data_IF_614863359065
#
_entry.id   IF_614863359065
#
_cell.length_a   1.000
_cell.length_b   1.000
_cell.length_c   1.000
_cell.angle_alpha   90.00
_cell.angle_beta   90.00
_cell.angle_gamma   90.00
#
_symmetry.space_group_name_H-M   'P 1'
#
loop_
_entity.id
_entity.type
_entity.pdbx_description
1 polymer ?
#
# COMPACT_ATOMS: atom_id res chain seq x y z
N UNK A 1 16.14 -27.28 28.00
CA UNK A 1 14.87 -27.38 27.84
C UNK A 1 14.55 -26.93 26.51
N UNK A 2 14.33 -27.28 25.38
CA UNK A 2 14.27 -27.27 23.69
C UNK A 2 13.83 -26.11 23.56
N UNK A 3 14.59 -25.22 22.86
CA UNK A 3 13.72 -24.09 21.98
C UNK A 3 12.98 -24.79 20.62
N UNK A 4 11.81 -24.63 20.93
CA UNK A 4 11.10 -25.53 19.04
C UNK A 4 11.18 -23.57 18.38
N UNK A 5 12.82 -24.33 17.82
CA UNK A 5 12.19 -23.13 16.47
C UNK A 5 11.43 -23.58 15.55
N UNK A 6 10.65 -23.01 16.01
CA UNK A 6 9.71 -23.18 14.47
C UNK A 6 10.42 -22.66 13.17
N UNK A 7 10.44 -23.32 12.38
CA UNK A 7 11.45 -23.74 11.50
C UNK A 7 9.80 -22.99 10.33
N UNK A 8 10.27 -22.02 9.95
CA UNK A 8 9.30 -20.87 8.44
C UNK A 8 10.03 -21.49 7.47
N UNK A 9 9.93 -22.95 7.09
CA UNK A 9 10.73 -23.50 5.87
C UNK A 9 10.36 -22.69 4.63
N UNK A 10 11.54 -22.17 4.33
CA UNK A 10 11.67 -21.78 2.97
C UNK A 10 10.70 -23.25 2.10
N UNK A 11 9.42 -22.10 1.38
CA UNK A 11 8.86 -23.27 0.59
C UNK A 11 9.77 -24.14 -0.38
N UNK A 12 9.36 -25.32 -0.69
CA UNK A 12 10.16 -26.28 -1.84
C UNK A 12 10.18 -25.30 -2.80
N UNK A 13 9.18 -24.80 -3.31
CA UNK A 13 9.18 -24.12 -4.47
C UNK A 13 10.14 -22.98 -4.50
N UNK A 14 9.98 -22.17 -3.71
CA UNK A 14 10.55 -20.83 -3.37
C UNK A 14 12.23 -21.31 -2.44
N UNK A 15 12.71 -22.84 -2.25
CA UNK A 15 14.19 -23.33 -2.42
C UNK A 15 15.13 -23.41 -3.56
N UNK A 16 14.13 -23.46 -4.47
CA UNK A 16 14.18 -24.05 -6.24
C UNK A 16 15.04 -22.53 -7.01
N UNK A 17 13.89 -21.35 -6.63
CA UNK A 17 13.75 -20.70 -7.23
C UNK A 17 15.03 -19.52 -6.59
N UNK A 18 14.98 -19.50 -5.70
CA UNK A 18 16.71 -18.97 -4.61
C UNK A 18 17.82 -19.88 -5.01
N UNK A 19 17.84 -20.70 -5.38
CA UNK A 19 18.72 -21.46 -5.46
C UNK A 19 19.59 -20.97 -7.40
N UNK A 20 18.47 -20.78 -8.29
CA UNK A 20 18.35 -20.05 -9.52
C UNK A 20 19.24 -18.57 -9.35
N UNK A 21 18.40 -18.34 -8.79
CA UNK A 21 18.45 -16.78 -8.34
C UNK A 21 19.70 -16.73 -7.76
N UNK A 22 20.74 -17.71 -6.97
CA UNK A 22 21.46 -17.46 -6.35
C UNK A 22 22.87 -17.49 -7.71
N UNK A 23 22.68 -18.22 -8.67
CA UNK A 23 23.52 -18.55 -9.73
C UNK A 23 23.57 -17.66 -10.71
N UNK A 24 22.02 -16.71 -10.63
CA UNK A 24 22.66 -15.97 -11.53
C UNK A 24 21.70 -16.04 -13.03
N UNK A 25 20.74 -16.87 -13.08
CA UNK A 25 19.41 -17.19 -13.81
C UNK A 25 18.68 -16.16 -14.30
N UNK A 26 18.72 -15.66 -15.42
CA UNK A 26 17.93 -14.68 -16.33
C UNK A 26 16.98 -15.16 -15.81
N UNK A 27 16.06 -15.67 -16.20
CA UNK A 27 14.85 -16.66 -16.40
C UNK A 27 14.26 -16.91 -14.82
N UNK A 28 14.84 -16.88 -13.90
CA UNK A 28 14.55 -17.29 -12.46
C UNK A 28 14.55 -15.36 -12.24
N UNK A 29 15.32 -14.87 -12.68
CA UNK A 29 15.02 -13.39 -12.39
C UNK A 29 13.99 -12.60 -12.95
N UNK A 30 13.23 -13.45 -14.16
CA UNK A 30 11.93 -12.57 -14.96
C UNK A 30 11.27 -13.31 -14.28
N UNK A 31 10.64 -14.46 -13.55
CA UNK A 31 9.86 -14.79 -12.87
C UNK A 31 9.79 -14.50 -11.45
N UNK A 32 10.58 -14.12 -11.08
CA UNK A 32 11.03 -12.98 -9.38
C UNK A 32 10.27 -11.96 -9.81
N UNK A 33 10.55 -11.12 -10.92
CA UNK A 33 9.61 -9.80 -11.49
C UNK A 33 8.62 -10.17 -11.82
N UNK A 34 7.92 -11.22 -12.54
CA UNK A 34 6.78 -11.29 -12.55
C UNK A 34 6.17 -11.59 -11.73
N UNK A 35 6.30 -11.94 -10.71
CA UNK A 35 5.52 -12.28 -10.02
C UNK A 35 5.15 -11.30 -8.96
N UNK A 36 6.42 -10.68 -8.33
CA UNK A 36 6.70 -9.59 -7.38
C UNK A 36 6.35 -8.19 -7.86
N UNK A 37 6.77 -7.98 -8.71
CA UNK A 37 6.48 -6.64 -9.72
C UNK A 37 5.18 -5.14 -9.40
N UNK A 38 4.02 -6.25 -9.39
CA UNK A 38 2.90 -5.51 -8.84
C UNK A 38 2.65 -5.44 -7.46
N UNK A 39 3.05 -6.33 -6.64
CA UNK A 39 2.57 -6.14 -4.88
C UNK A 39 3.33 -5.03 -4.59
N UNK A 40 4.78 -5.54 -4.81
CA UNK A 40 5.63 -3.98 -4.09
C UNK A 40 5.72 -3.13 -5.00
N UNK A 41 5.40 -2.95 -6.05
CA UNK A 41 5.02 -1.65 -6.28
C UNK A 41 3.86 -0.69 -5.80
N UNK A 42 2.75 -1.71 -5.32
CA UNK A 42 1.55 -1.05 -4.78
C UNK A 42 1.79 -1.04 -3.50
N UNK A 43 3.02 -1.99 -2.94
CA UNK A 43 3.00 -1.73 -1.62
C UNK A 43 3.68 0.07 -1.27
N UNK A 44 4.95 -0.03 -2.34
CA UNK A 44 5.25 1.03 -2.38
C UNK A 44 4.72 2.60 -2.49
N UNK A 45 3.75 2.34 -3.72
CA UNK A 45 3.19 3.28 -3.99
C UNK A 45 2.27 4.20 -2.46
N UNK A 46 2.16 3.05 -2.09
CA UNK A 46 0.69 3.32 -0.35
C UNK A 46 1.54 3.81 0.83
N UNK A 47 3.13 3.26 0.32
CA UNK A 47 3.97 3.57 1.75
C UNK A 47 4.80 5.60 1.57
N UNK A 48 4.54 6.21 0.40
CA UNK A 48 4.99 7.18 -0.18
C UNK A 48 3.71 7.93 -0.32
N UNK A 49 4.10 9.28 -0.05
CA UNK A 49 3.47 10.20 0.14
C UNK A 49 2.89 10.70 -1.54
N UNK A 50 3.94 11.05 -2.48
CA UNK A 50 3.79 10.83 -3.93
C UNK A 50 4.15 9.35 -4.59
N UNK A 51 3.12 8.78 -5.54
CA UNK A 51 3.23 7.84 -6.08
C UNK A 51 3.91 7.67 -7.21
N UNK A 52 4.37 9.24 -7.41
CA UNK A 52 5.43 9.64 -8.58
C UNK A 52 6.52 8.84 -8.87
N UNK A 53 7.36 8.45 -7.24
CA UNK A 53 8.33 8.14 -7.33
C UNK A 53 8.22 6.24 -7.26
N UNK A 54 7.34 6.04 -7.37
CA UNK A 54 7.02 4.09 -6.53
C UNK A 54 7.72 3.18 -7.95
N UNK A 55 7.61 3.91 -9.49
CA UNK A 55 7.76 2.82 -9.99
C UNK A 55 9.70 3.22 -10.32
N UNK A 56 10.48 3.86 -9.94
CA UNK A 56 11.59 4.19 -9.35
C UNK A 56 12.40 3.37 -8.49
N UNK A 57 11.43 3.68 -7.36
CA UNK A 57 11.92 2.74 -6.35
C UNK A 57 11.48 1.11 -6.10
N UNK A 58 10.89 0.72 -7.06
CA UNK A 58 10.48 -0.62 -7.29
C UNK A 58 11.47 -1.44 -7.81
N UNK A 59 12.26 -0.29 -8.97
CA UNK A 59 13.12 -0.85 -10.26
C UNK A 59 14.33 -0.85 -9.12
N UNK A 60 14.77 -0.06 -8.25
CA UNK A 60 15.74 -0.22 -7.00
C UNK A 60 15.72 -1.33 -6.19
N UNK A 61 14.51 -1.30 -5.79
CA UNK A 61 14.84 -2.91 -5.00
C UNK A 61 14.90 -3.86 -6.23
N UNK A 62 14.36 -3.95 -6.79
CA UNK A 62 14.89 -5.52 -7.75
C UNK A 62 16.45 -5.01 -8.08
N UNK A 63 17.07 -3.98 -8.61
CA UNK A 63 18.41 -3.55 -8.13
C UNK A 63 19.36 -4.52 -7.26
N UNK A 64 18.22 -3.81 -6.15
CA UNK A 64 19.45 -4.57 -4.77
C UNK A 64 18.98 -5.92 -4.40
N UNK A 65 17.98 -6.27 -4.87
CA UNK A 65 17.56 -7.97 -5.00
C UNK A 65 18.37 -8.84 -5.47
N UNK A 66 19.15 -8.17 -6.77
CA UNK A 66 19.61 -8.39 -8.25
C UNK A 66 21.33 -8.43 -7.35
N UNK A 67 21.81 -7.73 -6.40
CA UNK A 67 23.18 -7.38 -5.99
C UNK A 67 23.28 -8.08 -4.96
N UNK A 68 22.27 -8.62 -4.05
CA UNK A 68 22.15 -9.01 -2.56
C UNK A 68 21.57 -10.63 -1.98
N UNK A 69 20.58 -11.09 -3.49
CA UNK A 69 20.44 -12.32 -3.64
C UNK A 69 21.47 -13.25 -3.30
N UNK A 70 22.56 -13.73 -3.30
CA UNK A 70 23.51 -14.27 -3.00
C UNK A 70 24.09 -14.46 -1.25
N UNK A 71 23.81 -13.24 -0.59
CA UNK A 71 23.92 -13.04 0.44
C UNK A 71 22.35 -13.46 1.80
N UNK A 72 21.51 -14.06 0.75
CA UNK A 72 19.99 -14.14 1.17
C UNK A 72 20.69 -15.74 1.66
N UNK A 73 20.09 -15.60 3.56
CA UNK A 73 20.75 -17.60 4.28
C UNK A 73 19.58 -18.33 4.21
N UNK A 74 17.89 -17.67 4.07
CA UNK A 74 16.97 -18.20 4.25
C UNK A 74 16.46 -18.52 5.89
N UNK A 75 16.69 -17.28 6.73
CA UNK A 75 16.40 -17.15 7.80
C UNK A 75 15.34 -16.45 7.50
N UNK A 76 14.31 -15.98 6.95
CA UNK A 76 12.91 -15.91 6.43
C UNK A 76 12.31 -16.26 5.19
N UNK A 77 11.16 -16.29 4.41
CA UNK A 77 10.91 -16.58 3.45
C UNK A 77 11.29 -14.99 2.49
N UNK A 78 11.34 -16.09 1.26
CA UNK A 78 12.02 -14.97 0.05
C UNK A 78 10.79 -13.76 -0.21
N UNK A 79 9.73 -14.14 0.07
CA UNK A 79 8.40 -12.89 0.50
C UNK A 79 9.18 -11.79 1.21
N UNK A 80 8.96 -12.11 2.83
CA UNK A 80 9.23 -11.33 3.69
C UNK A 80 10.40 -10.72 3.80
N UNK A 81 11.87 -11.27 3.14
CA UNK A 81 12.79 -10.60 2.89
C UNK A 81 12.78 -9.66 1.56
N UNK A 82 12.28 -9.24 0.36
CA UNK A 82 11.89 -9.22 -0.72
C UNK A 82 10.75 -7.64 0.01
N UNK A 83 9.78 -7.84 0.54
CA UNK A 83 9.15 -6.93 1.22
C UNK A 83 9.89 -6.14 2.42
N UNK A 84 10.53 -5.96 3.39
CA UNK A 84 11.83 -5.73 4.14
C UNK A 84 12.33 -4.85 2.93
N UNK A 85 13.09 -5.23 1.84
CA UNK A 85 14.37 -4.34 1.04
C UNK A 85 12.93 -3.33 0.35
N UNK A 86 11.66 -3.47 -0.37
CA UNK A 86 10.80 -2.70 -0.84
C UNK A 86 10.43 -1.59 0.47
N UNK A 87 10.54 -2.30 1.72
CA UNK A 87 9.82 -0.54 2.87
C UNK A 87 11.17 -0.07 2.90
N UNK A 88 11.96 -0.69 3.08
CA UNK A 88 13.70 -0.22 3.57
C UNK A 88 13.77 1.07 2.44
N UNK A 89 13.74 0.58 1.38
CA UNK A 89 13.88 1.87 -0.02
C UNK A 89 12.92 2.95 -0.19
N UNK A 90 11.79 2.49 -0.06
CA UNK A 90 10.75 3.05 0.38
C UNK A 90 10.97 4.24 1.48
N UNK A 91 11.24 4.39 2.62
CA UNK A 91 11.60 4.72 4.07
C UNK A 91 12.69 5.83 3.58
N UNK A 92 14.31 5.06 2.91
CA UNK A 92 15.29 5.87 2.53
C UNK A 92 15.11 6.97 1.73
N UNK A 93 13.96 6.81 0.94
CA UNK A 93 13.77 8.17 -0.54
C UNK A 93 12.58 9.22 0.40
N UNK A 94 12.28 8.41 1.26
CA UNK A 94 11.25 9.58 1.71
C UNK A 94 12.06 10.55 3.06
N UNK A 95 12.56 9.74 3.75
CA UNK A 95 14.22 10.07 4.59
C UNK A 95 14.74 11.58 3.76
N UNK A 96 15.21 11.38 2.48
CA UNK A 96 15.65 12.23 1.57
C UNK A 96 14.85 13.08 1.09
N UNK A 97 14.04 13.03 0.49
CA UNK A 97 12.77 14.12 0.11
C UNK A 97 12.64 14.82 1.40
N UNK A 98 12.26 14.36 2.65
CA UNK A 98 12.35 15.65 3.89
C UNK A 98 13.86 16.27 4.45
N UNK A 99 14.70 15.55 3.92
CA UNK A 99 15.71 16.50 4.12
C UNK A 99 16.32 17.23 2.87
N UNK A 100 16.02 17.37 1.82
CA UNK A 100 16.42 17.92 0.62
C UNK A 100 14.97 19.28 0.29
N UNK A 101 13.80 18.46 0.73
CA UNK A 101 12.76 19.64 0.51
C UNK A 101 12.73 20.44 1.46
N UNK A 102 13.18 20.20 2.24
CA UNK A 102 13.53 21.71 3.35
C UNK A 102 14.92 22.84 2.81
N UNK A 103 15.23 22.20 2.26
CA UNK A 103 17.15 22.63 1.20
C UNK A 103 16.47 24.25 -0.25
N UNK A 104 15.28 23.62 -0.69
CA UNK A 104 14.54 24.28 -1.55
C UNK A 104 13.40 25.13 -1.71
N UNK A 105 13.42 25.46 0.11
CA UNK A 105 12.00 26.27 0.46
C UNK A 105 12.81 27.81 1.04
N UNK A 106 13.99 27.87 0.60
CA UNK A 106 14.59 29.07 0.53
C UNK A 106 14.72 29.93 -0.48
N UNK A 107 14.46 30.04 -1.92
CA UNK A 107 14.56 30.90 -3.14
C UNK A 107 12.80 31.01 -3.16
N UNK A 108 12.32 31.91 -3.00
CA UNK A 108 11.38 32.69 -4.40
C UNK A 108 9.46 31.91 -4.57
N UNK A 109 8.86 31.37 -4.77
CA UNK A 109 7.58 32.90 -5.21
C UNK A 109 6.41 31.95 -4.76
N UNK A 110 5.32 32.29 -4.41
CA UNK A 110 4.07 32.14 -3.93
C UNK A 110 3.09 31.29 -5.56
N UNK A 111 3.38 30.40 -5.38
CA UNK A 111 2.77 29.82 -6.67
C UNK A 111 1.16 28.75 -5.87
N UNK A 112 0.54 29.12 -6.57
CA UNK A 112 -1.04 27.91 -6.00
C UNK A 112 -0.67 27.14 -6.50
N UNK A 113 -0.88 25.88 -5.56
CA UNK A 113 -0.81 24.46 -6.03
C UNK A 113 -2.33 23.96 -6.52
N UNK A 114 -2.71 24.21 -7.79
CA UNK A 114 -4.06 23.39 -8.32
C UNK A 114 -3.46 22.36 -8.30
N UNK A 115 -4.34 21.14 -7.16
CA UNK A 115 -4.76 19.92 -7.42
C UNK A 115 -5.09 19.41 -8.97
N UNK A 116 -3.43 18.90 -9.62
CA UNK A 116 -4.05 18.31 -10.38
C UNK A 116 -3.90 16.62 -10.25
N UNK A 117 -5.12 16.71 -9.17
CA UNK A 117 -5.38 15.06 -9.22
C UNK A 117 -5.28 13.89 -10.24
N UNK A 118 -4.53 13.49 -11.18
CA UNK A 118 -4.38 12.73 -12.17
C UNK A 118 -3.66 11.07 -12.07
N UNK A 119 -4.91 10.73 -10.70
CA UNK A 119 -4.61 9.40 -9.91
C UNK A 119 -4.99 8.55 -11.28
N UNK A 120 -3.37 8.22 -11.31
CA UNK A 120 -3.63 6.74 -12.54
C UNK A 120 -4.16 5.20 -11.67
N UNK A 121 -4.99 5.21 -12.06
CA UNK A 121 -5.67 4.44 -11.53
C UNK A 121 -5.05 2.92 -11.92
N UNK A 122 -4.92 2.48 -10.74
CA UNK A 122 -4.14 0.62 -10.83
C UNK A 122 -5.13 -0.17 -11.14
N UNK A 123 -6.50 -0.18 -12.01
CA UNK A 123 -7.01 -1.24 -12.68
C UNK A 123 -7.09 -1.81 -13.21
N UNK A 124 -6.06 -2.27 -14.06
CA UNK A 124 -5.64 -2.49 -15.54
C UNK A 124 -5.15 -3.94 -15.14
N UNK A 125 -4.95 -4.46 -14.14
CA UNK A 125 -4.13 -5.83 -13.92
C UNK A 125 -4.94 -6.52 -12.56
N UNK A 126 -5.75 -7.02 -12.57
CA UNK A 126 -6.59 -7.87 -12.00
C UNK A 126 -7.57 -8.68 -13.13
N UNK A 127 -7.07 -10.25 -13.25
CA UNK A 127 -7.71 -11.26 -14.30
C UNK A 127 -9.29 -11.00 -14.34
N UNK A 128 -9.85 -11.15 -15.41
CA UNK A 128 -11.01 -11.65 -15.99
C UNK A 128 -11.74 -12.13 -15.09
N UNK A 129 -12.34 -11.80 -13.89
CA UNK A 129 -13.31 -13.16 -13.26
C UNK A 129 -14.80 -12.49 -13.84
N UNK A 130 -14.90 -12.76 -14.56
CA UNK A 130 -16.41 -13.19 -15.22
C UNK A 130 -17.91 -12.61 -14.61
N UNK A 131 -17.56 -11.29 -14.37
CA UNK A 131 -18.26 -10.20 -13.15
C UNK A 131 -19.04 -9.26 -14.34
N UNK A 132 -20.12 -8.78 -14.12
CA UNK A 132 -21.16 -7.99 -15.19
C UNK A 132 -20.19 -6.99 -14.95
N UNK A 133 -20.31 -5.57 -16.05
CA UNK A 133 -19.69 -4.41 -16.08
C UNK A 133 -20.50 -3.67 -14.85
N UNK A 134 -21.70 -3.88 -14.20
CA UNK A 134 -22.37 -3.15 -13.07
C UNK A 134 -21.46 -3.49 -11.74
N UNK A 135 -21.08 -4.59 -11.67
CA UNK A 135 -20.18 -5.48 -10.45
C UNK A 135 -18.66 -4.52 -10.52
N UNK A 136 -18.17 -4.46 -11.23
CA UNK A 136 -16.96 -3.72 -11.96
C UNK A 136 -16.71 -2.24 -11.39
N UNK A 137 -17.68 -1.92 -12.00
CA UNK A 137 -18.10 -0.34 -11.35
C UNK A 137 -18.26 -0.22 -9.99
N UNK A 138 -19.39 -1.06 -9.52
CA UNK A 138 -19.69 -1.01 -7.81
C UNK A 138 -18.26 -1.35 -7.03
N UNK A 139 -17.20 -2.56 -7.47
CA UNK A 139 -16.30 -2.93 -6.98
C UNK A 139 -14.82 -1.72 -7.11
N UNK A 140 -14.74 -1.16 -8.03
CA UNK A 140 -13.96 0.13 -8.51
C UNK A 140 -14.34 0.87 -7.52
N UNK A 141 -15.11 1.43 -6.98
CA UNK A 141 -15.85 2.67 -6.29
C UNK A 141 -15.10 2.16 -4.58
N UNK A 142 -15.66 0.97 -4.54
CA UNK A 142 -15.39 0.58 -3.54
C UNK A 142 -13.81 0.53 -3.10
N UNK A 143 -13.11 -0.38 -3.94
CA UNK A 143 -11.93 0.38 -4.39
C UNK A 143 -10.76 1.75 -3.38
N UNK A 144 -11.46 2.59 -4.69
CA UNK A 144 -11.27 3.59 -4.40
C UNK A 144 -11.36 4.49 -3.12
N UNK A 145 -12.44 4.09 -2.79
CA UNK A 145 -12.37 4.35 -1.10
C UNK A 145 -11.62 4.32 0.12
N UNK A 146 -11.67 2.75 -0.34
CA UNK A 146 -10.54 2.28 0.71
C UNK A 146 -9.06 2.85 0.54
N UNK A 147 -8.90 3.14 -0.79
CA UNK A 147 -7.07 4.04 -1.03
C UNK A 147 -7.72 4.87 -0.45
N UNK A 148 -8.23 5.50 -0.88
CA UNK A 148 -8.22 7.13 -0.19
C UNK A 148 -8.64 7.48 1.46
N UNK A 149 -9.46 6.25 2.21
CA UNK A 149 -9.24 6.06 3.48
C UNK A 149 -7.79 5.88 3.88
N UNK A 150 -6.69 4.89 3.51
CA UNK A 150 -5.67 4.28 3.78
C UNK A 150 -4.63 5.43 3.38
N UNK A 151 -4.22 6.48 2.35
CA UNK A 151 -3.79 7.58 2.67
C UNK A 151 -3.69 8.20 3.67
N UNK A 152 -5.08 8.59 4.28
CA UNK A 152 -5.29 9.33 5.37
C UNK A 152 -5.18 8.79 6.67
N UNK A 153 -4.67 7.64 6.63
CA UNK A 153 -3.80 6.91 8.31
C UNK A 153 -2.54 7.40 8.28
N UNK A 154 -2.19 7.59 9.35
CA UNK A 154 -0.97 7.62 9.93
C UNK A 154 0.41 6.37 8.98
N UNK A 155 1.12 6.51 8.48
CA UNK A 155 1.94 5.37 7.72
C UNK A 155 2.19 4.23 8.76
N UNK A 156 2.72 4.59 9.91
CA UNK A 156 3.09 3.48 10.64
C UNK A 156 1.92 2.49 10.92
N UNK A 157 0.70 2.87 10.82
CA UNK A 157 -0.72 2.68 11.09
C UNK A 157 -0.61 2.01 9.66
N UNK A 158 -0.89 2.52 8.56
CA UNK A 158 -1.19 2.01 7.06
C UNK A 158 -0.29 0.72 6.40
N UNK A 159 1.22 0.94 6.78
CA UNK A 159 1.98 0.14 6.34
C UNK A 159 1.45 -1.24 7.19
N UNK A 160 1.29 -1.46 8.66
CA UNK A 160 0.46 -2.44 9.28
C UNK A 160 -0.51 -3.30 8.50
N UNK A 161 -1.38 -2.45 8.16
CA UNK A 161 -2.58 -2.60 7.92
C UNK A 161 -2.59 -3.83 6.61
N UNK A 162 -2.51 -2.59 5.27
CA UNK A 162 -1.62 -2.93 3.95
C UNK A 162 -1.00 -4.55 3.92
N UNK A 163 -0.13 -4.76 4.65
CA UNK A 163 0.89 -6.04 4.70
C UNK A 163 0.20 -6.81 5.60
N UNK A 164 -0.94 -6.65 6.29
CA UNK A 164 -1.80 -7.57 7.04
C UNK A 164 -2.88 -8.26 6.27
N UNK A 165 -3.81 -7.13 5.67
CA UNK A 165 -5.22 -7.33 4.89
C UNK A 165 -4.93 -6.97 3.61
N UNK A 166 -4.38 -6.43 3.25
CA UNK A 166 -3.74 -6.97 1.90
C UNK A 166 -2.77 -7.54 0.89
N UNK A 167 -1.76 -7.89 1.95
CA UNK A 167 -0.79 -8.59 1.42
C UNK A 167 -0.60 -9.98 2.35
N UNK A 168 -1.55 -10.34 3.21
CA UNK A 168 -1.71 -11.33 4.27
C UNK A 168 -1.03 -11.73 5.17
N UNK A 169 -0.01 -11.18 5.57
CA UNK A 169 1.68 -11.49 5.94
C UNK A 169 0.85 -12.09 7.46
N UNK A 170 1.85 -12.92 7.95
CA UNK A 170 1.48 -13.08 9.62
C UNK A 170 1.86 -12.08 9.98
N UNK A 171 1.61 -12.34 11.66
CA UNK A 171 2.12 -11.03 12.12
C UNK A 171 3.27 -11.33 12.73
N UNK A 172 4.43 -11.92 12.52
CA UNK A 172 5.09 -12.32 13.07
C UNK A 172 6.27 -12.02 12.19
N UNK A 173 5.55 -12.56 10.46
CA UNK A 173 6.71 -11.81 9.35
C UNK A 173 6.39 -10.72 9.42
N UNK A 174 5.24 -9.95 10.16
CA UNK A 174 5.03 -8.40 9.86
C UNK A 174 6.43 -7.68 10.93
N UNK A 175 6.34 -8.31 11.75
CA UNK A 175 7.35 -8.27 13.15
C UNK A 175 8.47 -7.49 12.73
N UNK A 176 9.09 -8.81 11.76
CA UNK A 176 10.11 -8.88 10.83
C UNK A 176 10.40 -8.36 9.80
N UNK A 177 9.79 -8.10 9.15
CA UNK A 177 9.52 -7.34 8.04
C UNK A 177 10.03 -5.41 8.68
N UNK A 178 9.09 -5.51 9.46
CA UNK A 178 9.09 -3.56 10.20
C UNK A 178 10.57 -3.61 11.04
N UNK A 179 11.15 -4.81 11.37
CA UNK A 179 12.56 -4.73 12.43
C UNK A 179 11.72 -4.66 13.77
N UNK A 180 10.38 -4.59 14.13
CA UNK A 180 9.26 -4.43 15.60
C UNK A 180 9.10 -5.43 16.65
N UNK A 181 9.01 -5.36 17.60
CA UNK A 181 8.70 -6.43 18.30
C UNK A 181 6.71 -6.70 18.02
N UNK A 182 6.60 -7.83 17.99
CA UNK A 182 4.78 -8.79 17.98
C UNK A 182 3.99 -7.65 18.42
N UNK A 183 4.03 -7.51 19.94
CA UNK A 183 3.28 -5.98 20.73
C UNK A 183 3.42 -4.80 19.92
N UNK A 184 3.72 -4.52 19.54
CA UNK A 184 4.01 -2.99 18.13
C UNK A 184 2.96 -3.24 17.14
N UNK A 185 3.38 -4.59 16.31
CA UNK A 185 2.44 -5.11 15.45
C UNK A 185 1.26 -4.67 15.69
N UNK A 186 0.25 -5.62 16.53
CA UNK A 186 -0.33 -6.09 16.88
C UNK A 186 -1.59 -4.16 17.49
N UNK A 187 -0.49 -3.91 18.26
CA UNK A 187 -1.15 -2.36 18.76
C UNK A 187 -1.63 -1.46 17.39
N UNK A 188 -0.59 -1.66 16.46
CA UNK A 188 -0.03 -0.34 15.17
C UNK A 188 -1.67 -1.18 14.59
N UNK A 189 -1.85 -2.19 14.19
CA UNK A 189 -2.88 -3.34 13.54
C UNK A 189 -4.29 -2.84 14.21
N UNK A 190 -4.82 -3.15 15.53
CA UNK A 190 -5.80 -2.62 16.13
C UNK A 190 -6.11 -0.93 15.78
N UNK A 191 -5.30 0.05 16.21
CA UNK A 191 -5.19 1.91 15.62
C UNK A 191 -5.62 1.76 14.34
N UNK A 192 -4.38 1.36 13.05
CA UNK A 192 -5.01 1.14 12.04
C UNK A 192 -6.31 0.79 11.60
N UNK A 193 -6.77 -0.46 11.89
CA UNK A 193 -8.29 -0.53 12.09
C UNK A 193 -9.48 -0.16 12.30
N UNK A 194 -8.92 0.68 13.48
CA UNK A 194 -9.94 1.72 14.27
C UNK A 194 -10.45 3.15 13.47
N UNK A 195 -8.77 3.76 12.82
CA UNK A 195 -8.59 4.64 11.86
C UNK A 195 -9.50 4.49 10.95
N UNK A 196 -9.08 2.94 9.67
CA UNK A 196 -9.83 2.56 8.30
C UNK A 196 -11.50 2.78 8.74
N UNK A 197 -11.51 1.74 9.64
CA UNK A 197 -13.29 2.17 9.91
C UNK A 197 -13.73 2.90 9.99
N UNK A 198 -13.41 4.23 10.97
CA UNK A 198 -14.07 5.77 11.25
C UNK A 198 -13.65 5.90 9.68
N UNK A 199 -12.53 6.58 8.85
CA UNK A 199 -12.74 6.84 7.98
C UNK A 199 -13.84 5.96 6.65
N UNK A 200 -14.09 5.15 7.19
CA UNK A 200 -14.81 4.59 5.26
C UNK A 200 -16.05 4.92 6.00
N UNK A 201 -16.76 4.90 7.69
CA UNK A 201 -17.95 5.23 7.99
C UNK A 201 -18.40 6.51 7.64
N UNK A 202 -17.37 7.89 7.72
CA UNK A 202 -17.60 9.10 7.67
C UNK A 202 -17.36 9.09 6.17
N UNK A 203 -16.98 8.44 5.53
CA UNK A 203 -17.19 8.91 3.56
C UNK A 203 -18.74 8.10 2.87
N UNK A 204 -18.86 7.26 3.82
CA UNK A 204 -20.33 6.44 3.87
C UNK A 204 -21.70 7.84 4.13
N UNK A 205 -21.12 8.14 5.23
CA UNK A 205 -21.93 9.01 5.73
C UNK A 205 -22.56 10.74 4.84
N UNK A 206 -21.57 10.83 4.62
CA UNK A 206 -20.94 11.89 3.55
C UNK A 206 -22.08 11.55 2.27
N UNK A 207 -21.66 10.70 1.85
CA UNK A 207 -22.81 10.24 0.18
C UNK A 207 -23.72 10.15 0.64
N UNK A 208 -24.28 9.47 1.82
CA UNK A 208 -25.91 9.69 2.07
C UNK A 208 -26.14 10.88 1.99
N UNK A 209 -25.68 11.80 2.58
CA UNK A 209 -26.36 13.56 2.94
C UNK A 209 -26.33 13.65 1.53
N UNK A 210 -25.69 13.60 0.56
CA UNK A 210 -25.80 14.45 -0.55
C UNK A 210 -26.47 13.41 -1.88
N UNK A 211 -26.78 12.61 -1.63
CA UNK A 211 -27.92 11.59 -2.05
C UNK A 211 -29.30 12.21 -1.68
N UNK A 212 -29.87 13.05 -0.11
CA UNK A 212 -30.44 13.07 0.18
C UNK A 212 -31.80 14.36 -0.93
N UNK A 213 -32.62 14.20 -1.40
CA UNK A 213 -33.42 15.45 -2.52
C UNK A 213 -33.36 16.56 -1.77
N UNK A 214 -32.92 17.38 -1.58
CA UNK A 214 -33.19 18.63 -0.80
C UNK A 214 -35.20 18.99 -1.55
N UNK A 215 -35.91 18.58 -0.77
CA UNK A 215 -37.29 18.65 -0.98
C UNK A 215 -37.26 20.19 -0.44
N UNK A 216 -36.87 21.59 -1.49
CA UNK A 216 -37.36 22.98 -0.95
C UNK A 216 -38.86 23.11 -0.69
N UNK A 217 -39.01 22.97 0.73
CA UNK A 217 -40.31 23.65 0.97
C UNK A 217 -40.46 25.12 0.35
N UNK A 218 -41.58 25.05 -0.63
CA UNK A 218 -42.37 25.82 -1.14
C UNK A 218 -43.53 26.29 -0.42
N UNK A 219 -43.85 26.97 0.48
CA UNK A 219 -44.96 27.00 1.28
C UNK A 219 -44.82 27.94 0.70
N UNK A 220 -46.87 28.44 -0.03
CA UNK A 220 -47.82 28.79 -0.14
C UNK A 220 -47.81 30.35 0.82
N UNK A 221 -47.78 31.27 0.31
CA UNK A 221 -48.13 32.58 0.79
C UNK A 221 -48.63 33.43 -1.25
N UNK A 222 -49.78 33.07 -0.98
CA UNK A 222 -51.41 34.09 -1.77
C UNK A 222 -52.48 33.23 -1.38
N UNK A 223 -53.33 33.94 -0.07
CA UNK A 223 -54.23 34.19 -0.53
C UNK A 223 -54.82 35.50 1.12
N UNK A 224 -55.23 36.18 0.66
CA UNK A 224 -56.18 37.53 1.36
C UNK A 224 -55.68 38.54 0.55
N UNK A 225 -57.06 38.83 -0.35
CA UNK A 225 -57.53 40.47 -0.54
C UNK A 225 -58.62 40.05 -1.07
N UNK A 226 -59.54 40.09 -0.94
CA UNK A 226 -61.13 40.93 -0.85
C UNK A 226 -62.23 40.29 -0.12
#
# INVERSE_FOLDING_TARGET
MGHLASVIGVSTEDAALVAELKAGSEDAFAILIAQYHQPLYSLIARSLNDPADAADITQEVFIKVFRSIRGFHGDASLRTWLYRIALHEASNQRRWWSRHKKQEITIDSPYDQEEDGNSICLSATLADDGNSPFDDVAQSEVRERVEAALRQIPETFRTVVVLREIEGFAYEEIAEILDVNLGTVKSRLTRGRSALRALILAQQNLAQNNSAPSFATHSSEEMVTQ
#
